data_IF_446341397822
#
_entry.id   IF_446341397822
#
_cell.length_a   1.000
_cell.length_b   1.000
_cell.length_c   1.000
_cell.angle_alpha   90.00
_cell.angle_beta   90.00
_cell.angle_gamma   90.00
#
_symmetry.space_group_name_H-M   'P 1'
#
loop_
_entity.id
_entity.type
_entity.pdbx_description
1 polymer ?
#
# COMPACT_ATOMS: atom_id res chain seq x y z
N UNK A 1 2.52 -14.43 40.07
CA UNK A 1 2.07 -13.10 39.10
C UNK A 1 2.83 -12.80 37.91
N UNK A 2 3.84 -13.59 37.67
CA UNK A 2 4.26 -14.13 35.75
C UNK A 2 3.13 -14.46 35.12
N UNK A 3 2.28 -15.00 35.04
CA UNK A 3 1.01 -15.40 34.24
C UNK A 3 0.59 -14.51 33.56
N UNK A 4 -0.25 -13.70 34.43
CA UNK A 4 -1.11 -12.43 34.14
C UNK A 4 -0.08 -11.50 33.09
N UNK A 5 0.93 -11.44 33.47
CA UNK A 5 1.61 -9.91 32.44
C UNK A 5 2.11 -10.50 31.16
N UNK A 6 2.39 -11.87 30.62
CA UNK A 6 2.54 -12.52 29.49
C UNK A 6 0.98 -12.90 29.23
N UNK A 7 -0.05 -12.75 29.08
CA UNK A 7 -1.43 -12.77 28.63
C UNK A 7 -1.65 -10.88 28.10
N UNK A 8 -1.78 -10.67 29.17
CA UNK A 8 -1.85 -9.28 28.69
C UNK A 8 -0.53 -8.80 27.71
N UNK A 9 0.16 -8.88 27.73
CA UNK A 9 1.49 -8.02 26.51
C UNK A 9 0.98 -9.30 25.08
N UNK A 10 1.13 -10.65 25.44
CA UNK A 10 0.33 -11.19 23.76
C UNK A 10 -1.00 -10.56 23.15
N UNK A 11 -1.90 -10.54 24.02
CA UNK A 11 -3.44 -9.48 23.89
C UNK A 11 -2.88 -8.23 23.21
N UNK A 12 -2.01 -7.30 23.53
CA UNK A 12 -1.72 -6.04 22.91
C UNK A 12 -0.90 -6.40 21.65
N UNK A 13 -0.24 -7.14 21.59
CA UNK A 13 0.83 -7.97 20.57
C UNK A 13 -0.06 -8.47 19.04
N UNK A 14 -1.36 -8.77 19.68
CA UNK A 14 -2.34 -9.20 18.17
C UNK A 14 -3.17 -7.97 18.68
N UNK A 15 -4.08 -7.50 19.38
CA UNK A 15 -4.17 -6.26 18.77
C UNK A 15 -4.07 -5.42 18.36
N UNK A 16 -2.58 -5.46 17.87
CA UNK A 16 -1.93 -4.33 16.86
C UNK A 16 -1.71 -4.72 15.68
N UNK A 17 -1.19 -6.32 15.63
CA UNK A 17 -0.96 -7.05 14.24
C UNK A 17 -1.92 -7.60 13.74
N UNK A 18 -3.60 -7.83 13.81
CA UNK A 18 -4.40 -8.14 12.81
C UNK A 18 -4.81 -6.94 12.25
N UNK A 19 -5.24 -5.64 13.04
CA UNK A 19 -5.53 -4.03 12.11
C UNK A 19 -4.82 -3.96 11.53
N UNK A 20 -3.09 -4.05 12.11
CA UNK A 20 -2.22 -3.83 10.71
C UNK A 20 -1.59 -4.12 9.69
N UNK A 21 -1.89 -5.85 9.62
CA UNK A 21 -1.96 -6.48 8.37
C UNK A 21 -3.32 -6.31 7.56
N UNK A 22 -4.32 -5.89 8.27
CA UNK A 22 -5.84 -5.06 7.35
C UNK A 22 -5.62 -4.14 6.53
N UNK A 23 -4.56 -3.20 6.95
CA UNK A 23 -4.38 -2.04 6.62
C UNK A 23 -3.41 -2.12 5.29
N UNK A 24 -2.46 -2.88 5.62
CA UNK A 24 -1.44 -3.20 4.28
C UNK A 24 -1.82 -3.58 3.41
N UNK A 25 -2.77 -5.01 3.67
CA UNK A 25 -3.59 -5.78 2.71
C UNK A 25 -4.77 -5.13 1.70
N UNK A 26 -5.21 -3.61 2.29
CA UNK A 26 -6.22 -3.13 1.86
C UNK A 26 -5.82 -1.99 1.18
N UNK A 27 -4.55 -1.16 1.75
CA UNK A 27 -3.94 -0.49 0.71
C UNK A 27 -3.46 -1.25 -0.40
N UNK A 28 -2.80 -2.02 -0.16
CA UNK A 28 -2.26 -3.23 -1.31
C UNK A 28 -3.21 -3.42 -2.34
N UNK A 29 -4.29 -3.88 -1.86
CA UNK A 29 -5.47 -3.91 -2.90
C UNK A 29 -5.89 -3.33 -3.43
N UNK A 30 -6.22 -1.46 -3.09
CA UNK A 30 -6.39 -0.08 -3.37
C UNK A 30 -5.34 0.17 -4.62
N UNK A 31 -4.14 -0.45 -4.56
CA UNK A 31 -3.30 0.15 -5.48
C UNK A 31 -3.58 -0.68 -6.77
N UNK A 32 -3.98 -2.27 -6.58
CA UNK A 32 -4.08 -3.15 -7.95
C UNK A 32 -6.10 -2.71 -8.74
N UNK A 33 -6.57 -1.92 -7.48
CA UNK A 33 -7.83 -1.15 -7.91
C UNK A 33 -7.45 -0.56 -8.59
N UNK A 34 -6.53 0.74 -8.71
CA UNK A 34 -6.20 1.63 -9.40
C UNK A 34 -5.68 1.11 -10.56
N UNK A 35 -4.66 0.21 -10.55
CA UNK A 35 -3.90 -0.07 -11.57
C UNK A 35 -4.73 -0.51 -12.62
N UNK A 36 -5.85 -1.66 -12.34
CA UNK A 36 -6.82 -1.91 -13.39
C UNK A 36 -8.02 -1.21 -13.85
N UNK A 37 -8.42 0.10 -13.02
CA UNK A 37 -8.16 1.11 -13.33
C UNK A 37 -7.99 2.10 -14.54
N UNK A 38 -6.68 1.92 -14.25
CA UNK A 38 -6.22 3.09 -14.92
C UNK A 38 -5.09 2.23 -16.63
N UNK A 39 -5.37 1.47 -16.27
CA UNK A 39 -4.53 0.46 -16.93
C UNK A 39 -5.60 0.22 -18.79
N UNK A 40 -6.42 0.54 -19.16
CA UNK A 40 -6.88 0.99 -20.15
C UNK A 40 -6.81 2.14 -20.52
N UNK A 41 -6.32 3.17 -20.53
CA UNK A 41 -5.66 4.76 -20.46
C UNK A 41 -4.07 4.55 -20.72
N UNK A 42 -3.24 4.28 -20.13
CA UNK A 42 -1.83 3.71 -20.22
C UNK A 42 -1.28 3.27 -21.77
N UNK A 43 -1.94 3.16 -22.83
CA UNK A 43 -1.41 3.16 -23.71
C UNK A 43 -0.79 2.18 -23.81
N UNK A 44 -0.46 0.80 -23.08
CA UNK A 44 0.51 -0.23 -23.04
C UNK A 44 -0.09 -1.29 -24.34
N UNK A 45 1.15 -1.37 -25.14
CA UNK A 45 1.40 -2.22 -26.33
C UNK A 45 1.42 -3.81 -25.97
N UNK A 46 0.84 -4.38 -26.94
CA UNK A 46 0.70 -5.82 -26.91
C UNK A 46 2.77 -6.45 -26.15
N UNK A 47 3.73 -5.72 -26.84
CA UNK A 47 4.88 -6.09 -26.82
C UNK A 47 5.29 -5.13 -25.31
N UNK A 48 4.71 -4.45 -24.95
CA UNK A 48 4.99 -3.75 -23.45
C UNK A 48 4.51 -4.83 -22.47
N UNK A 49 3.62 -5.38 -22.64
CA UNK A 49 3.00 -7.10 -22.06
C UNK A 49 4.10 -8.05 -21.55
N UNK A 50 4.28 -8.10 -23.02
CA UNK A 50 5.34 -9.20 -23.25
C UNK A 50 6.95 -8.83 -22.80
N UNK A 51 7.26 -8.30 -22.76
CA UNK A 51 8.54 -7.86 -22.06
C UNK A 51 8.19 -8.24 -20.19
N UNK A 52 7.27 -7.29 -20.02
CA UNK A 52 6.66 -7.35 -18.46
C UNK A 52 6.60 -8.74 -18.23
N UNK A 53 6.13 -10.05 -18.88
CA UNK A 53 6.42 -11.46 -18.69
C UNK A 53 7.50 -12.38 -18.78
N UNK A 54 8.19 -11.95 -19.71
CA UNK A 54 9.58 -12.39 -20.36
C UNK A 54 10.44 -11.90 -19.16
N UNK A 55 10.32 -10.54 -18.50
CA UNK A 55 11.59 -9.95 -17.54
C UNK A 55 10.91 -10.45 -16.02
N UNK A 56 9.37 -10.68 -16.36
CA UNK A 56 9.05 -11.11 -14.80
C UNK A 56 9.06 -9.99 -13.99
N UNK A 57 8.06 -8.92 -14.82
CA UNK A 57 8.41 -7.51 -14.31
C UNK A 57 7.02 -7.93 -13.21
N UNK A 58 7.51 -6.98 -11.32
CA UNK A 58 7.10 -7.06 -10.61
C UNK A 58 6.21 -6.34 -10.51
N UNK A 59 4.57 -6.83 -9.71
CA UNK A 59 3.30 -6.31 -9.66
C UNK A 59 3.76 -4.37 -9.34
N UNK A 60 4.51 -4.22 -8.38
CA UNK A 60 5.16 -3.40 -7.98
C UNK A 60 5.37 -2.01 -8.86
N UNK A 61 6.31 -2.53 -9.51
CA UNK A 61 6.76 -1.78 -11.22
C UNK A 61 5.67 -1.37 -12.10
N UNK A 62 4.32 -2.58 -12.71
CA UNK A 62 3.69 -2.19 -13.10
C UNK A 62 2.71 -1.11 -13.06
N UNK A 63 2.05 -1.01 -11.44
CA UNK A 63 1.43 -0.25 -10.93
C UNK A 63 2.11 1.06 -10.96
N UNK A 64 3.38 1.18 -10.70
CA UNK A 64 4.31 2.30 -10.90
C UNK A 64 4.12 3.24 -12.29
N UNK A 65 4.68 2.01 -12.77
CA UNK A 65 4.95 2.78 -14.24
C UNK A 65 3.02 2.99 -15.55
N UNK A 66 2.29 2.30 -14.52
CA UNK A 66 0.87 2.51 -15.36
C UNK A 66 0.55 3.94 -14.87
N UNK A 67 0.91 4.37 -13.42
CA UNK A 67 0.60 5.59 -12.98
C UNK A 67 1.23 6.61 -13.54
N UNK A 68 2.56 6.30 -14.00
CA UNK A 68 3.56 7.31 -14.68
C UNK A 68 3.05 7.43 -15.71
N UNK A 69 2.60 6.72 -16.41
CA UNK A 69 2.29 6.98 -18.22
C UNK A 69 1.09 7.71 -17.91
N UNK A 70 0.24 7.33 -17.11
CA UNK A 70 -1.79 7.79 -16.45
C UNK A 70 -1.15 9.03 -16.90
N UNK A 71 -0.81 9.95 -15.47
CA UNK A 71 -0.44 10.88 -15.09
C UNK A 71 0.56 11.69 -15.16
N UNK A 72 1.68 11.30 -16.17
CA UNK A 72 2.43 11.87 -16.60
C UNK A 72 3.16 12.73 -15.33
N UNK A 73 4.14 11.91 -14.58
CA UNK A 73 4.37 12.07 -13.47
C UNK A 73 5.90 12.47 -13.47
N UNK A 74 6.92 13.64 -13.14
CA UNK A 74 7.67 14.20 -12.88
C UNK A 74 8.37 13.16 -12.37
N UNK A 75 9.98 12.84 -12.17
CA UNK A 75 11.03 12.07 -12.19
C UNK A 75 11.46 12.04 -10.61
N UNK A 76 10.94 12.92 -9.85
CA UNK A 76 10.82 12.85 -8.12
C UNK A 76 9.57 12.50 -7.53
N UNK A 77 8.92 12.78 -7.93
CA UNK A 77 7.17 12.01 -7.68
C UNK A 77 7.56 10.67 -8.00
N UNK A 78 7.65 10.20 -9.36
CA UNK A 78 8.02 9.25 -9.85
C UNK A 78 8.52 8.25 -9.13
N UNK A 79 9.64 8.71 -8.69
CA UNK A 79 10.44 7.57 -7.66
C UNK A 79 9.91 7.74 -6.07
N UNK A 80 9.15 8.51 -5.50
CA UNK A 80 8.70 8.72 -4.25
C UNK A 80 7.81 7.59 -4.65
N UNK A 81 6.06 7.32 -5.51
CA UNK A 81 5.78 6.88 -6.27
C UNK A 81 6.14 5.52 -5.76
N UNK A 82 7.12 5.33 -6.92
CA UNK A 82 7.56 3.73 -7.06
C UNK A 82 7.87 3.19 -5.88
N UNK A 83 8.38 3.97 -4.95
CA UNK A 83 9.19 3.58 -3.99
C UNK A 83 7.81 3.02 -2.50
N UNK A 84 6.95 3.93 -2.46
CA UNK A 84 5.81 3.37 -1.60
C UNK A 84 5.03 2.59 -2.17
N UNK A 85 4.86 2.24 -3.17
CA UNK A 85 4.49 1.05 -4.11
C UNK A 85 5.03 -0.58 -3.65
N UNK A 86 6.64 -0.15 -4.56
CA UNK A 86 7.23 -1.67 -3.98
C UNK A 86 7.38 -1.45 -2.30
N UNK A 87 7.40 -0.83 -1.41
CA UNK A 87 7.29 -0.95 0.06
C UNK A 87 5.78 -1.68 0.59
N UNK A 88 4.39 -1.54 -0.28
CA UNK A 88 3.13 -1.41 0.58
C UNK A 88 3.14 -2.73 -0.21
N UNK A 89 3.00 -3.37 -1.77
CA UNK A 89 2.90 -4.39 -2.52
C UNK A 89 4.52 -5.65 -1.71
N UNK A 90 5.44 -5.22 -0.74
CA UNK A 90 5.93 -6.15 -0.80
C UNK A 90 5.63 -6.52 0.95
N UNK A 91 4.76 -5.68 1.66
CA UNK A 91 4.66 -5.90 2.67
C UNK A 91 3.05 -6.48 2.88
N UNK A 92 2.47 -6.42 1.55
CA UNK A 92 0.68 -7.19 1.27
C UNK A 92 1.27 -8.48 1.11
N UNK A 93 2.09 -8.48 0.17
CA UNK A 93 2.28 -10.16 -0.37
C UNK A 93 2.91 -11.31 0.83
N UNK A 94 3.80 -10.73 1.76
CA UNK A 94 4.28 -11.31 2.82
C UNK A 94 3.01 -11.40 3.63
N UNK A 95 2.09 -10.94 3.86
CA UNK A 95 0.87 -10.82 4.98
C UNK A 95 -0.18 -11.93 4.31
N UNK A 96 -0.45 -11.77 3.32
CA UNK A 96 -1.17 -12.77 1.72
C UNK A 96 -0.43 -14.05 2.14
N UNK A 97 0.36 -14.14 1.77
CA UNK A 97 1.76 -15.19 1.23
C UNK A 97 2.89 -15.48 2.31
N UNK A 98 2.68 -15.85 3.59
CA UNK A 98 3.64 -15.71 4.24
C UNK A 98 5.02 -16.65 4.11
N UNK A 99 6.16 -16.42 3.73
CA UNK A 99 7.41 -17.47 2.90
C UNK A 99 7.20 -18.28 4.73
N UNK A 100 7.12 -19.68 4.03
CA UNK A 100 7.60 -20.93 5.00
C UNK A 100 9.46 -20.59 5.75
N UNK A 101 10.18 -19.78 5.01
CA UNK A 101 11.08 -19.49 5.68
C UNK A 101 10.68 -19.03 7.46
N UNK A 102 11.72 -19.83 8.31
CA UNK A 102 12.10 -18.79 9.61
C UNK A 102 12.65 -17.64 9.48
N UNK A 103 12.35 -16.59 9.86
CA UNK A 103 12.90 -15.38 10.19
C UNK A 103 13.53 -15.56 11.69
N UNK A 104 14.73 -14.65 11.78
CA UNK A 104 15.15 -14.36 13.04
C UNK A 104 13.76 -13.36 14.02
N UNK A 105 13.77 -13.54 15.22
CA UNK A 105 13.39 -12.95 16.03
C UNK A 105 13.84 -11.23 15.58
N UNK A 106 12.74 -10.41 16.32
CA UNK A 106 13.26 -9.48 16.31
C UNK A 106 12.67 -8.50 17.37
N UNK A 107 13.55 -7.40 17.61
CA UNK A 107 13.68 -6.53 19.03
C UNK A 107 12.48 -5.56 18.61
N UNK A 108 11.79 -5.03 19.51
CA UNK A 108 11.46 -3.83 19.34
C UNK A 108 11.87 -2.92 20.68
N UNK A 109 11.82 -1.33 20.45
CA UNK A 109 12.01 -0.63 21.82
C UNK A 109 11.26 -0.74 22.73
N UNK A 110 9.74 -1.52 22.33
CA UNK A 110 8.25 -1.22 23.36
C UNK A 110 8.27 -2.73 23.63
N UNK A 111 9.21 -3.74 23.30
CA UNK A 111 9.05 -5.08 23.83
C UNK A 111 10.29 -5.54 24.73
N UNK A 112 10.21 -6.15 25.65
CA UNK A 112 11.80 -6.42 26.40
C UNK A 112 12.07 -7.64 25.71
N UNK A 113 11.49 -8.34 25.13
CA UNK A 113 11.66 -9.91 24.26
C UNK A 113 11.77 -9.81 22.84
N UNK A 114 12.33 -11.40 22.20
CA UNK A 114 12.76 -11.32 20.75
C UNK A 114 10.94 -11.49 20.42
N UNK A 115 10.66 -11.06 19.35
CA UNK A 115 9.06 -11.29 18.73
C UNK A 115 9.27 -11.63 17.34
N UNK A 116 8.27 -12.48 16.67
CA UNK A 116 8.11 -12.75 15.67
C UNK A 116 8.41 -11.35 14.75
N UNK A 117 8.93 -11.34 13.58
CA UNK A 117 9.10 -10.01 12.69
C UNK A 117 7.87 -9.26 12.33
N UNK A 118 6.93 -10.03 12.05
CA UNK A 118 5.11 -9.72 11.68
C UNK A 118 5.17 -9.20 12.82
N UNK A 119 5.38 -9.15 14.46
CA UNK A 119 4.51 -7.90 15.48
C UNK A 119 5.51 -7.11 15.45
N UNK A 120 7.06 -6.48 14.86
CA UNK A 120 7.69 -5.64 14.44
C UNK A 120 7.37 -4.77 13.47
N UNK A 121 7.11 -5.56 12.14
CA UNK A 121 6.45 -5.21 10.49
C UNK A 121 4.73 -4.82 10.38
N UNK A 122 4.19 -5.28 11.27
CA UNK A 122 2.34 -4.61 11.38
C UNK A 122 2.06 -4.11 12.76
N UNK A 123 3.00 -3.42 12.99
CA UNK A 123 2.87 -2.57 13.91
C UNK A 123 1.73 -1.27 13.60
N UNK A 124 0.86 -0.59 14.65
CA UNK A 124 0.62 0.30 14.28
C UNK A 124 0.61 1.98 13.84
N UNK A 125 2.19 2.29 14.54
CA UNK A 125 3.00 2.55 13.46
C UNK A 125 3.24 2.50 12.25
N UNK A 126 3.64 1.23 11.31
CA UNK A 126 3.62 0.67 10.07
C UNK A 126 3.11 1.42 8.88
N UNK A 127 1.49 0.32 10.13
CA UNK A 127 0.24 0.45 9.69
C UNK A 127 0.00 1.99 8.99
N UNK A 128 -0.73 2.68 10.17
CA UNK A 128 -0.29 4.31 9.52
C UNK A 128 0.26 4.77 8.37
N UNK A 129 1.45 4.59 8.61
CA UNK A 129 2.59 4.73 7.42
C UNK A 129 2.03 4.38 6.32
N UNK A 130 1.73 3.56 6.24
CA UNK A 130 1.04 2.78 4.98
C UNK A 130 -0.54 3.11 3.86
N UNK A 131 -1.18 3.66 5.36
CA UNK A 131 -1.94 3.98 5.13
C UNK A 131 -2.31 5.97 4.76
N UNK A 132 -1.33 6.31 5.37
CA UNK A 132 -1.07 7.78 5.16
C UNK A 132 -0.69 8.04 3.85
N UNK A 133 0.53 7.11 3.54
CA UNK A 133 1.51 7.33 1.85
C UNK A 133 0.25 7.10 1.02
N UNK A 134 -0.43 6.00 1.03
CA UNK A 134 -1.36 5.72 0.25
C UNK A 134 -2.23 6.46 -0.50
N UNK A 135 -3.28 6.94 0.98
CA UNK A 135 -3.30 8.39 0.71
C UNK A 135 -2.73 9.54 0.11
N UNK A 136 -1.71 10.05 0.79
CA UNK A 136 -1.35 11.25 0.17
C UNK A 136 -0.95 10.60 -1.74
N UNK A 137 -0.69 9.54 -1.78
CA UNK A 137 -0.43 9.32 -3.49
C UNK A 137 -1.77 9.76 -4.19
N UNK A 138 -3.02 9.09 -3.67
CA UNK A 138 -4.05 9.17 -3.82
C UNK A 138 -4.59 10.75 -4.15
N UNK A 139 -4.87 11.34 -3.22
CA UNK A 139 -4.80 13.20 -2.70
C UNK A 139 -3.66 13.81 -4.48
N UNK A 140 -2.57 13.54 -4.16
CA UNK A 140 -1.93 13.61 -5.64
C UNK A 140 -2.19 13.79 -6.94
N UNK A 141 -3.07 12.58 -7.16
CA UNK A 141 -2.95 11.74 -8.20
C UNK A 141 -4.60 13.02 -8.68
N UNK A 142 -5.58 13.05 -7.66
CA UNK A 142 -6.95 13.75 -7.76
C UNK A 142 -6.72 14.95 -7.83
N UNK A 143 -5.30 15.70 -7.64
CA UNK A 143 -4.87 17.61 -7.48
C UNK A 143 -4.42 17.44 -8.39
N UNK A 144 -2.98 16.44 -9.36
CA UNK A 144 -2.72 17.01 -10.48
C UNK A 144 -3.46 16.49 -11.61
N UNK A 145 -4.73 16.18 -11.86
CA UNK A 145 -5.44 15.36 -13.08
C UNK A 145 -4.69 14.45 -13.73
N UNK A 146 -5.03 13.68 -14.68
CA UNK A 146 -4.67 12.66 -15.79
C UNK A 146 -5.15 14.06 -17.16
N UNK A 147 -4.68 14.02 -18.15
CA UNK A 147 -4.80 13.84 -19.48
C UNK A 147 -6.12 13.72 -19.66
N UNK A 148 -6.69 12.71 -19.45
CA UNK A 148 -8.20 11.78 -19.48
C UNK A 148 -9.28 12.24 -19.05
N UNK A 149 -10.06 12.75 -19.48
CA UNK A 149 -11.39 13.42 -18.50
C UNK A 149 -11.80 12.16 -17.70
N UNK A 150 -12.12 10.53 -18.17
CA UNK A 150 -12.48 9.89 -17.79
C UNK A 150 -11.96 8.94 -16.63
N UNK A 151 -10.22 9.53 -16.46
CA UNK A 151 -9.52 9.05 -15.42
C UNK A 151 -10.28 10.08 -14.81
N UNK A 152 -10.11 11.71 -14.74
CA UNK A 152 -10.15 12.25 -14.09
C UNK A 152 -12.31 11.86 -13.01
N UNK A 153 -12.96 11.79 -13.98
CA UNK A 153 -14.00 11.82 -13.22
C UNK A 153 -14.40 10.65 -12.75
N UNK A 154 -13.66 9.02 -12.72
CA UNK A 154 -13.70 7.91 -11.84
C UNK A 154 -12.32 8.48 -10.40
N UNK A 155 -12.02 9.13 -10.58
CA UNK A 155 -10.72 9.60 -9.63
C UNK A 155 -11.65 11.01 -8.59
N UNK A 156 -12.74 11.54 -9.01
CA UNK A 156 -13.67 12.75 -8.42
C UNK A 156 -15.04 11.34 -7.59
N UNK A 157 -15.37 10.53 -8.36
CA UNK A 157 -16.60 9.67 -8.12
C UNK A 157 -15.72 9.22 -6.46
N UNK A 158 -14.42 8.28 -6.67
CA UNK A 158 -13.96 8.06 -5.32
C UNK A 158 -13.96 8.77 -4.68
N UNK A 159 -13.11 10.08 -4.24
CA UNK A 159 -13.67 10.88 -3.51
C UNK A 159 -14.74 11.57 -3.07
N UNK A 160 -15.66 11.76 -3.77
CA UNK A 160 -16.91 11.70 -3.27
C UNK A 160 -17.35 10.30 -2.37
N UNK A 161 -17.44 9.83 -2.78
CA UNK A 161 -17.80 7.87 -1.88
C UNK A 161 -16.39 8.41 -0.40
N UNK A 162 -14.81 8.69 -0.33
CA UNK A 162 -14.40 9.11 0.35
C UNK A 162 -14.97 10.08 1.34
N UNK A 163 -15.75 10.99 1.12
CA UNK A 163 -16.56 12.27 1.73
C UNK A 163 -17.83 11.38 2.64
N UNK A 164 -18.73 10.85 1.64
CA UNK A 164 -19.57 10.58 1.84
C UNK A 164 -19.65 9.50 3.34
N UNK A 165 -18.51 8.80 3.19
CA UNK A 165 -17.55 7.81 4.33
C UNK A 165 -16.77 8.34 5.60
N UNK A 166 -17.31 9.51 5.56
CA UNK A 166 -16.37 10.76 6.19
C UNK A 166 -14.82 10.33 6.78
N UNK A 167 -14.31 9.90 5.29
CA UNK A 167 -12.98 9.13 5.50
C UNK A 167 -11.97 10.72 5.34
N UNK A 168 -12.80 11.72 4.14
CA UNK A 168 -11.83 12.77 3.95
C UNK A 168 -12.31 14.36 4.00
N UNK A 169 -11.78 15.15 4.42
CA UNK A 169 -12.81 16.96 4.69
C UNK A 169 -12.22 17.24 3.85
N UNK A 170 -12.73 17.96 3.19
CA UNK A 170 -11.88 19.63 2.30
C UNK A 170 -11.69 20.36 3.26
N UNK A 171 -10.51 20.91 3.83
CA UNK A 171 -10.20 22.02 4.31
C UNK A 171 -10.70 23.34 3.08
N UNK A 172 -11.63 23.56 3.74
CA UNK A 172 -12.47 25.02 3.78
C UNK A 172 -10.92 26.42 3.11
#
# INVERSE_FOLDING_TARGET
MSTKSGEVQKAILLAELTPSMQVFVACGTALDALYEQLKPFAKISEEDIKIWRENKTSRAAQIAEIIRRVYKLNKDIFKAFRNNIKSIIKYRDEAVHPTHEIKRTCTRPDVPVGVDWRFSAYRYHNGAICYRRTMEMFVHLYEKGASDEKVNENMENMFKAFKELSLVSVNA
#
